data_IF_504639913823
#
_entry.id   IF_504639913823
#
_cell.length_a   1.000
_cell.length_b   1.000
_cell.length_c   1.000
_cell.angle_alpha   90.00
_cell.angle_beta   90.00
_cell.angle_gamma   90.00
#
_symmetry.space_group_name_H-M   'P 1'
#
loop_
_entity.id
_entity.type
_entity.pdbx_description
1 polymer ?
#
# COMPACT_ATOMS: atom_id res chain seq x y z
N UNK A 1 -10.05 -20.46 20.01
CA UNK A 1 -9.85 -18.86 20.69
C UNK A 1 -10.64 -18.41 19.13
N UNK A 2 -11.89 -18.07 19.37
CA UNK A 2 -12.29 -17.16 17.95
C UNK A 2 -12.54 -15.62 18.28
N UNK A 3 -10.96 -15.06 17.63
CA UNK A 3 -10.93 -13.48 17.58
C UNK A 3 -12.50 -13.04 16.65
N UNK A 4 -13.46 -12.29 17.58
CA UNK A 4 -14.70 -12.11 16.50
C UNK A 4 -13.83 -10.34 16.33
N UNK A 5 -13.66 -10.31 14.74
CA UNK A 5 -13.54 -8.97 14.41
C UNK A 5 -14.68 -9.01 13.91
N UNK A 6 -15.06 -7.35 13.95
CA UNK A 6 -16.39 -7.03 13.10
C UNK A 6 -15.77 -5.97 11.90
N UNK A 7 -15.83 -6.73 10.48
CA UNK A 7 -15.23 -5.79 9.52
C UNK A 7 -16.37 -5.45 8.42
N UNK A 8 -16.07 -4.13 8.02
CA UNK A 8 -16.78 -3.53 7.36
C UNK A 8 -16.34 -2.91 5.91
N UNK A 9 -16.34 -3.34 4.55
CA UNK A 9 -15.50 -2.57 3.81
C UNK A 9 -16.32 -2.04 2.06
N UNK A 10 -16.17 -1.14 2.40
CA UNK A 10 -16.68 -0.18 1.24
C UNK A 10 -15.53 -0.12 0.09
N UNK A 11 -15.90 -0.34 -1.14
CA UNK A 11 -15.28 -0.48 -2.74
C UNK A 11 -15.63 0.12 -3.67
N UNK A 12 -15.53 1.22 -4.12
CA UNK A 12 -15.59 1.35 -5.10
C UNK A 12 -14.71 1.69 -6.71
N UNK A 13 -15.07 0.91 -7.51
CA UNK A 13 -13.91 1.42 -8.47
C UNK A 13 -14.76 1.68 -10.01
N UNK A 14 -14.13 2.24 -11.34
CA UNK A 14 -14.39 2.74 -12.20
C UNK A 14 -13.43 2.61 -13.00
N UNK A 15 -12.36 1.75 -12.89
CA UNK A 15 -11.15 1.74 -13.89
C UNK A 15 -11.12 0.65 -15.22
N UNK A 16 -10.83 1.34 -15.94
CA UNK A 16 -11.10 0.67 -17.46
C UNK A 16 -10.87 -0.89 -17.55
N UNK A 17 -9.66 -0.92 -16.58
CA UNK A 17 -8.73 -2.64 -17.04
C UNK A 17 -8.29 -2.98 -15.55
N UNK A 18 -8.16 -3.99 -14.93
CA UNK A 18 -7.88 -4.76 -14.13
C UNK A 18 -6.23 -4.52 -13.71
N UNK A 19 -5.59 -4.46 -14.46
CA UNK A 19 -4.09 -3.98 -14.94
C UNK A 19 -3.72 -3.05 -15.65
N UNK A 20 -3.02 -2.27 -15.65
CA UNK A 20 -2.38 -1.03 -16.41
C UNK A 20 -3.73 -0.50 -16.71
N UNK A 21 -5.00 0.42 -16.11
CA UNK A 21 -5.54 0.62 -16.13
C UNK A 21 -5.77 2.18 -16.67
N UNK A 22 -5.88 2.68 -18.07
CA UNK A 22 -5.69 3.96 -18.71
C UNK A 22 -6.32 5.33 -18.25
N UNK A 23 -7.97 5.08 -17.64
CA UNK A 23 -8.69 5.92 -16.81
C UNK A 23 -9.04 5.43 -15.64
N UNK A 24 -9.59 6.22 -14.67
CA UNK A 24 -10.71 5.55 -13.72
C UNK A 24 -10.20 6.02 -12.33
N UNK A 25 -11.20 5.98 -11.39
CA UNK A 25 -10.95 5.77 -10.11
C UNK A 25 -11.33 4.60 -8.86
N UNK A 26 -10.36 4.26 -8.10
CA UNK A 26 -10.30 3.79 -7.42
C UNK A 26 -10.65 4.11 -5.68
N UNK A 27 -11.48 3.67 -5.13
CA UNK A 27 -11.82 4.07 -3.71
C UNK A 27 -12.21 2.88 -2.83
N UNK A 28 -11.16 2.55 -1.59
CA UNK A 28 -11.68 1.48 -0.78
C UNK A 28 -11.11 2.10 0.55
N UNK A 29 -12.05 1.66 1.46
CA UNK A 29 -12.45 2.11 2.74
C UNK A 29 -12.97 0.92 3.39
N UNK A 30 -12.33 0.46 4.78
CA UNK A 30 -12.15 -0.36 5.31
C UNK A 30 -12.26 -0.02 6.85
N UNK A 31 -13.29 -0.83 7.82
CA UNK A 31 -13.02 -0.48 9.12
C UNK A 31 -13.18 -1.74 10.08
N UNK A 32 -12.24 -2.19 10.92
CA UNK A 32 -12.32 -3.20 11.67
C UNK A 32 -12.69 -3.30 12.89
N UNK A 33 -13.50 -3.35 13.58
CA UNK A 33 -13.15 -3.64 15.26
C UNK A 33 -12.94 -4.73 15.61
N UNK A 34 -12.14 -4.84 16.26
CA UNK A 34 -11.05 -6.08 17.22
C UNK A 34 -11.15 -6.49 18.15
N UNK A 35 -12.01 -6.88 18.64
CA UNK A 35 -12.49 -7.16 20.22
C UNK A 35 -12.11 -8.45 20.95
N UNK A 36 -11.21 -8.39 21.65
CA UNK A 36 -10.08 -9.47 22.14
C UNK A 36 -11.60 -10.23 23.41
N UNK A 37 -12.38 -10.91 22.98
CA UNK A 37 -13.01 -11.46 23.13
C UNK A 37 -14.08 -11.88 24.49
N UNK A 38 -13.76 -10.07 25.00
CA UNK A 38 -13.70 -10.09 26.50
C UNK A 38 -13.32 -10.42 27.31
N UNK A 39 -11.87 -10.96 26.63
CA UNK A 39 -10.95 -12.02 27.33
C UNK A 39 -9.50 -11.11 27.57
N UNK A 40 -9.02 -10.44 28.25
CA UNK A 40 -7.51 -9.44 28.07
C UNK A 40 -6.87 -10.50 27.65
N UNK A 41 -6.10 -10.46 27.04
CA UNK A 41 -5.08 -11.77 26.68
C UNK A 41 -4.12 -10.62 27.18
N UNK A 42 -2.85 -10.59 27.78
CA UNK A 42 -1.54 -9.84 28.41
C UNK A 42 -2.16 -8.46 28.71
N UNK A 43 -3.58 -7.89 28.93
CA UNK A 43 -3.65 -6.80 29.41
C UNK A 43 -4.12 -5.90 27.90
N UNK A 44 -4.32 -6.48 26.91
CA UNK A 44 -4.45 -5.24 25.91
C UNK A 44 -6.39 -5.30 25.65
N UNK A 45 -6.31 -4.21 25.37
CA UNK A 45 -7.54 -3.87 24.77
C UNK A 45 -7.82 -3.91 23.60
N UNK A 46 -9.17 -3.61 23.73
CA UNK A 46 -10.01 -3.90 21.81
C UNK A 46 -9.51 -2.34 21.21
N UNK A 47 -9.45 -2.50 19.79
CA UNK A 47 -8.87 -1.53 19.45
C UNK A 47 -9.40 -1.61 18.30
N UNK A 48 -9.78 -0.33 16.98
CA UNK A 48 -10.31 -0.24 15.66
C UNK A 48 -9.23 -0.17 14.57
N UNK A 49 -9.16 -0.61 13.75
CA UNK A 49 -8.68 -0.05 12.74
C UNK A 49 -9.16 0.61 11.34
N UNK A 50 -8.66 1.56 11.13
CA UNK A 50 -8.95 1.96 9.27
C UNK A 50 -8.13 2.30 8.53
N UNK A 51 -9.13 2.07 7.65
CA UNK A 51 -7.88 1.46 6.22
C UNK A 51 -8.85 2.84 5.34
N UNK A 52 -7.87 3.12 4.59
CA UNK A 52 -8.76 4.03 3.10
C UNK A 52 -7.40 3.77 1.86
N UNK A 53 -7.49 3.56 0.75
CA UNK A 53 -7.09 3.68 -0.46
C UNK A 53 -8.00 4.07 -1.26
N UNK A 54 -7.20 5.20 -2.16
CA UNK A 54 -7.27 5.87 -2.93
C UNK A 54 -6.61 5.90 -4.39
N UNK A 55 -6.61 5.83 -5.60
CA UNK A 55 -5.76 5.82 -6.40
C UNK A 55 -6.75 6.05 -8.04
N UNK A 56 -6.57 7.24 -8.47
CA UNK A 56 -6.72 7.81 -9.87
C UNK A 56 -5.61 7.66 -11.11
N UNK A 57 -6.15 7.38 -12.30
CA UNK A 57 -5.18 7.40 -13.29
C UNK A 57 -5.61 8.68 -14.42
N UNK A 58 -4.75 9.27 -14.17
CA UNK A 58 -5.23 10.41 -15.21
C UNK A 58 -4.23 10.61 -16.46
N UNK A 59 -4.57 10.18 -17.89
CA UNK A 59 -3.92 9.73 -19.14
C UNK A 59 -3.54 11.35 -19.63
N UNK A 60 -2.53 11.64 -19.07
CA UNK A 60 -1.31 13.14 -20.42
C UNK A 60 -1.77 12.97 -21.50
N UNK A 61 -1.26 11.35 -22.01
CA UNK A 61 -1.23 11.29 -23.76
C UNK A 61 -1.80 9.52 -24.06
N UNK A 62 -2.10 9.84 -24.83
CA UNK A 62 -2.44 7.95 -25.28
C UNK A 62 -1.23 6.90 -25.09
N UNK A 63 -0.45 7.31 -24.40
CA UNK A 63 1.01 6.65 -24.01
C UNK A 63 1.13 7.16 -22.95
N UNK A 64 0.55 7.92 -22.08
CA UNK A 64 1.45 8.89 -20.53
C UNK A 64 0.33 8.59 -19.91
N UNK A 65 0.22 8.51 -18.95
CA UNK A 65 -0.53 8.09 -17.72
C UNK A 65 0.24 8.62 -15.99
N UNK A 66 -0.44 10.03 -15.39
CA UNK A 66 -0.37 9.81 -14.12
C UNK A 66 -1.26 9.03 -13.14
N UNK A 67 -0.54 8.37 -12.18
CA UNK A 67 -1.61 7.66 -11.33
C UNK A 67 -0.90 8.03 -9.80
N UNK A 68 -1.84 9.34 -9.35
CA UNK A 68 -1.54 9.61 -8.18
C UNK A 68 -2.40 8.62 -7.47
N UNK A 69 -2.10 8.59 -5.67
CA UNK A 69 -2.56 7.51 -5.11
C UNK A 69 -2.39 7.71 -3.61
N UNK A 70 -2.99 7.81 -2.92
CA UNK A 70 -3.23 8.01 -1.60
C UNK A 70 -3.77 6.89 -0.39
N UNK A 71 -2.99 6.36 0.07
CA UNK A 71 -3.62 4.99 1.47
C UNK A 71 -2.83 5.39 2.78
N UNK A 72 -3.46 4.81 3.57
CA UNK A 72 -3.15 4.34 4.63
C UNK A 72 -4.18 4.02 5.68
N UNK A 73 -3.30 3.36 6.84
CA UNK A 73 -4.19 2.76 7.97
C UNK A 73 -3.57 2.81 9.19
N UNK A 74 -4.51 2.77 10.41
CA UNK A 74 -4.78 3.33 11.62
C UNK A 74 -5.16 2.61 12.62
N UNK A 75 -4.47 2.24 13.73
CA UNK A 75 -5.03 1.50 14.33
C UNK A 75 -5.19 2.71 16.10
N UNK A 76 -6.75 2.60 16.49
CA UNK A 76 -6.96 3.61 17.44
C UNK A 76 -7.10 2.53 18.64
N UNK A 77 -6.93 2.76 19.73
CA UNK A 77 -6.84 2.44 20.73
C UNK A 77 -5.80 1.94 22.02
N UNK A 78 -5.95 0.82 22.78
CA UNK A 78 -4.93 0.47 23.57
C UNK A 78 -3.46 -0.43 23.17
N UNK A 79 -2.94 -1.05 23.54
CA UNK A 79 -1.42 -1.50 23.16
C UNK A 79 -2.06 -2.65 22.56
N UNK A 80 -1.23 -2.63 20.75
CA UNK A 80 -2.11 -2.96 19.87
C UNK A 80 -0.80 -4.71 19.49
N UNK A 81 -1.15 -5.66 19.73
CA UNK A 81 -0.62 -6.72 19.15
C UNK A 81 0.29 -6.77 18.12
N UNK A 82 1.71 -7.21 17.97
CA UNK A 82 2.49 -7.07 17.03
C UNK A 82 1.85 -7.51 15.55
N UNK A 83 0.97 -9.00 15.50
CA UNK A 83 0.30 -9.20 14.34
C UNK A 83 -0.33 -8.25 13.44
N UNK A 84 -1.17 -7.01 14.37
CA UNK A 84 -2.04 -6.44 13.65
C UNK A 84 -1.07 -4.83 13.31
N UNK A 85 -0.21 -4.63 13.57
CA UNK A 85 0.69 -3.83 13.00
C UNK A 85 0.67 -3.36 11.42
N UNK A 86 0.51 -2.46 11.11
CA UNK A 86 0.77 -2.31 9.70
C UNK A 86 2.18 -2.29 8.89
N UNK A 87 2.25 -3.37 8.13
CA UNK A 87 3.42 -3.39 7.69
C UNK A 87 3.63 -2.68 6.65
N UNK A 88 5.21 -2.13 6.24
CA UNK A 88 5.27 -0.96 5.32
C UNK A 88 6.57 -1.51 4.38
N UNK A 89 6.19 -1.46 3.35
CA UNK A 89 7.42 -1.53 2.36
C UNK A 89 6.70 -2.90 1.19
N UNK A 90 7.76 -2.91 -0.12
CA UNK A 90 7.59 -3.68 -0.99
C UNK A 90 6.63 -2.82 -2.30
N UNK A 91 6.21 -3.61 -2.80
CA UNK A 91 5.33 -2.83 -4.42
C UNK A 91 3.85 -2.94 -4.57
N UNK A 92 3.34 -4.31 -3.48
CA UNK A 92 1.93 -4.25 -3.79
C UNK A 92 1.23 -4.33 -2.27
N UNK A 93 0.12 -3.58 -2.09
CA UNK A 93 -0.86 -3.96 -1.49
C UNK A 93 -1.09 -5.54 -1.09
N UNK A 94 -1.06 -6.18 0.44
CA UNK A 94 -1.50 -7.50 0.94
C UNK A 94 -0.52 -8.66 0.44
N UNK A 95 0.46 -8.46 -0.65
CA UNK A 95 1.26 -9.36 -0.81
C UNK A 95 1.54 -10.51 0.18
N UNK A 96 2.28 -10.24 1.49
CA UNK A 96 2.75 -11.12 2.92
C UNK A 96 2.21 -10.51 3.97
N UNK A 97 1.37 -9.79 3.60
CA UNK A 97 0.68 -9.61 4.89
C UNK A 97 -0.78 -8.54 4.81
N UNK A 98 -1.74 -9.05 5.40
CA UNK A 98 -3.44 -8.37 4.65
C UNK A 98 -3.19 -6.43 5.03
N UNK A 99 -2.42 -6.45 5.87
CA UNK A 99 -1.94 -5.25 6.08
C UNK A 99 -0.89 -4.60 5.71
N UNK A 100 -0.17 -5.02 4.56
CA UNK A 100 0.82 -4.13 4.27
C UNK A 100 0.61 -3.48 3.04
N UNK A 101 1.26 -2.07 3.11
CA UNK A 101 1.07 -0.83 2.39
C UNK A 101 2.43 -0.99 2.22
N UNK A 102 2.38 -1.01 0.50
CA UNK A 102 3.13 -0.72 -0.45
C UNK A 102 3.85 0.61 -0.35
N UNK A 103 5.76 0.50 -0.37
CA UNK A 103 6.27 2.04 -0.34
C UNK A 103 7.82 1.22 -1.00
N UNK A 104 7.97 2.19 -2.18
CA UNK A 104 9.19 1.94 -3.17
C UNK A 104 10.39 2.30 -2.37
N UNK A 105 11.18 1.21 -3.04
CA UNK A 105 12.81 1.40 -2.18
C UNK A 105 12.72 1.04 -0.57
N UNK A 106 11.58 0.26 -0.01
CA UNK A 106 11.76 -0.50 1.35
C UNK A 106 11.49 -2.01 1.37
N UNK A 107 12.14 -2.67 1.85
CA UNK A 107 12.04 -4.29 1.80
C UNK A 107 10.36 -4.51 2.14
N UNK A 108 10.08 -5.75 1.62
CA UNK A 108 8.73 -6.18 1.72
C UNK A 108 7.87 -5.92 3.00
N UNK A 109 8.72 -6.40 4.36
CA UNK A 109 8.08 -5.94 5.34
C UNK A 109 9.19 -5.42 6.46
N UNK A 110 9.55 -4.39 6.47
CA UNK A 110 10.54 -3.68 6.54
C UNK A 110 10.05 -2.70 8.11
N UNK A 111 9.19 -2.18 8.23
CA UNK A 111 8.48 -0.85 9.34
C UNK A 111 7.44 -1.68 9.58
N UNK A 112 7.03 -1.64 10.67
CA UNK A 112 5.78 -1.89 11.49
C UNK A 112 5.26 -0.89 12.54
N UNK A 113 4.32 -0.19 12.41
CA UNK A 113 3.94 1.03 12.95
C UNK A 113 2.36 0.75 12.89
N UNK A 114 1.63 1.43 13.99
CA UNK A 114 0.48 1.16 14.10
C UNK A 114 -0.39 2.57 13.23
N UNK A 115 0.35 3.24 12.69
CA UNK A 115 -0.54 4.48 12.03
C UNK A 115 0.72 4.63 10.81
N UNK A 116 0.22 4.64 9.61
CA UNK A 116 0.81 5.00 8.30
C UNK A 116 -0.13 5.63 7.28
N UNK A 117 0.03 6.48 6.80
CA UNK A 117 -0.08 7.46 5.62
C UNK A 117 0.66 7.78 4.59
N UNK A 118 0.30 7.65 3.41
CA UNK A 118 1.33 7.47 2.38
C UNK A 118 0.60 8.18 0.77
N UNK A 119 1.33 9.36 0.45
CA UNK A 119 1.13 9.40 -0.86
C UNK A 119 2.06 9.10 -2.15
N UNK A 120 1.44 8.36 -3.03
CA UNK A 120 2.40 8.06 -3.95
C UNK A 120 2.00 8.82 -5.45
N UNK A 121 3.08 9.26 -5.95
CA UNK A 121 2.74 9.50 -7.50
C UNK A 121 3.48 8.31 -8.36
N UNK A 122 2.64 7.80 -9.28
CA UNK A 122 3.45 7.42 -10.42
C UNK A 122 3.05 7.71 -12.10
N UNK A 123 4.22 8.00 -12.59
CA UNK A 123 4.35 7.80 -14.10
C UNK A 123 3.86 6.75 -14.44
N UNK A 124 3.11 6.52 -15.90
CA UNK A 124 3.34 5.60 -16.38
C UNK A 124 3.36 5.82 -17.98
N UNK A 125 4.71 5.18 -18.42
CA UNK A 125 5.30 5.18 -20.13
C UNK A 125 5.07 4.11 -20.77
N UNK A 126 3.76 3.85 -21.73
CA UNK A 126 3.63 3.03 -22.24
C UNK A 126 4.63 3.16 -24.02
N UNK A 127 5.47 1.89 -23.61
CA UNK A 127 6.73 2.31 -24.41
C UNK A 127 6.31 1.68 -26.22
N UNK A 128 5.80 0.27 -26.70
CA UNK A 128 5.68 0.00 -27.54
C UNK A 128 4.46 -1.14 -27.29
N UNK A 129 3.77 -1.83 -27.72
CA UNK A 129 2.57 -3.07 -27.33
C UNK A 129 2.04 -2.58 -25.90
N UNK A 130 2.65 -3.93 -25.33
CA UNK A 130 2.00 -4.24 -24.04
C UNK A 130 3.52 -3.73 -23.10
N UNK A 131 4.50 -3.16 -23.49
CA UNK A 131 5.86 -2.79 -22.97
C UNK A 131 5.71 -1.12 -21.97
N UNK A 132 5.67 -1.16 -20.38
CA UNK A 132 5.84 0.19 -19.96
C UNK A 132 6.99 0.47 -18.81
N UNK A 133 7.20 1.34 -18.72
CA UNK A 133 8.18 2.28 -17.89
C UNK A 133 7.51 3.10 -16.58
N UNK A 134 8.10 2.56 -15.53
CA UNK A 134 7.09 3.01 -14.37
C UNK A 134 8.09 3.97 -13.84
N UNK A 135 8.05 5.56 -13.23
CA UNK A 135 8.92 6.01 -12.27
C UNK A 135 7.68 6.48 -11.23
N UNK A 136 8.27 5.98 -10.24
CA UNK A 136 7.25 6.50 -8.52
C UNK A 136 7.96 7.13 -7.95
N UNK A 137 7.20 8.03 -7.35
CA UNK A 137 7.52 8.36 -5.89
C UNK A 137 6.59 8.49 -4.82
N UNK A 138 7.07 8.79 -3.60
CA UNK A 138 6.05 7.93 -2.79
C UNK A 138 6.78 8.94 -1.55
N UNK A 139 6.03 9.36 -0.43
CA UNK A 139 5.99 10.07 0.37
C UNK A 139 5.20 9.90 1.53
N UNK A 140 5.52 9.35 2.71
CA UNK A 140 4.70 8.84 3.88
C UNK A 140 5.16 9.32 5.45
N UNK A 141 4.41 9.56 6.46
CA UNK A 141 4.32 9.40 7.53
C UNK A 141 4.12 8.25 8.81
N UNK A 142 4.83 7.47 9.55
CA UNK A 142 4.52 6.67 10.43
C UNK A 142 4.58 6.70 12.06
N UNK A 143 3.73 6.28 12.57
CA UNK A 143 3.83 6.78 14.31
C UNK A 143 2.96 5.57 15.07
N UNK A 144 3.69 5.15 16.23
CA UNK A 144 3.04 4.64 17.02
C UNK A 144 1.63 5.05 17.68
N UNK A 145 1.38 6.58 17.58
CA UNK A 145 0.19 6.64 17.66
C UNK A 145 -0.47 8.05 16.74
N UNK A 146 -1.73 7.66 16.42
CA UNK A 146 -2.31 8.01 15.64
C UNK A 146 -2.53 9.88 15.82
N UNK A 147 -2.78 10.33 17.02
CA UNK A 147 -3.08 11.03 17.17
C UNK A 147 -1.58 12.60 17.11
N UNK A 148 -0.63 11.78 17.15
CA UNK A 148 0.37 12.10 17.03
C UNK A 148 1.47 11.98 15.65
N UNK A 149 0.35 11.37 14.49
CA UNK A 149 1.27 10.71 13.38
C UNK A 149 1.58 12.19 12.59
N UNK A 150 1.21 13.41 12.73
CA UNK A 150 1.86 14.05 12.10
C UNK A 150 3.19 14.76 12.52
N UNK A 151 3.85 14.69 13.45
CA UNK A 151 5.27 14.78 14.82
C UNK A 151 6.17 13.48 14.12
N UNK A 152 5.16 12.48 13.38
CA UNK A 152 5.71 10.98 13.20
C UNK A 152 7.33 10.84 12.46
N UNK A 153 7.47 9.75 12.19
CA UNK A 153 8.94 9.75 11.07
C UNK A 153 8.41 9.84 9.48
N UNK A 154 8.76 10.58 8.96
CA UNK A 154 8.77 10.73 7.57
C UNK A 154 9.68 9.54 6.64
N UNK A 155 9.20 8.85 5.63
CA UNK A 155 9.52 8.04 4.47
C UNK A 155 9.66 8.98 3.03
N UNK A 156 10.71 9.21 2.32
CA UNK A 156 10.51 9.19 0.91
C UNK A 156 11.42 8.18 0.38
N UNK A 157 10.98 7.99 -0.75
CA UNK A 157 11.20 6.47 -1.41
C UNK A 157 11.09 7.15 -2.99
N UNK A 158 11.36 6.43 -4.11
CA UNK A 158 10.86 6.46 -5.28
C UNK A 158 11.71 5.19 -6.15
N UNK A 159 11.20 4.68 -6.74
CA UNK A 159 11.53 3.52 -7.97
C UNK A 159 11.29 3.84 -9.65
N UNK A 160 11.92 3.42 -10.14
CA UNK A 160 12.09 2.75 -11.65
C UNK A 160 11.69 1.12 -11.98
N UNK A 161 10.79 1.27 -12.75
CA UNK A 161 10.35 -0.31 -12.85
C UNK A 161 9.92 -0.26 -14.29
N UNK A 162 10.49 -1.28 -14.86
CA UNK A 162 9.82 -2.06 -16.58
C UNK A 162 8.55 -2.93 -16.32
N UNK A 163 7.77 -3.15 -16.78
CA UNK A 163 6.45 -3.69 -16.63
C UNK A 163 6.33 -4.48 -18.40
N UNK A 164 5.43 -5.27 -18.20
CA UNK A 164 5.33 -6.44 -19.25
C UNK A 164 3.70 -6.90 -18.79
N UNK A 165 2.35 -6.42 -19.91
CA UNK A 165 1.43 -7.16 -19.83
C UNK A 165 1.18 -8.55 -20.60
N UNK A 166 1.38 -9.52 -20.12
CA UNK A 166 1.53 -10.86 -20.69
C UNK A 166 0.20 -11.54 -20.57
N UNK A 167 0.00 -12.33 -21.54
CA UNK A 167 -0.89 -13.16 -21.51
C UNK A 167 -1.29 -13.98 -19.91
N UNK A 168 -0.06 -14.54 -19.40
CA UNK A 168 0.15 -15.35 -18.31
C UNK A 168 0.23 -14.32 -17.23
N UNK A 169 -0.29 -12.56 -17.42
CA UNK A 169 -0.27 -11.97 -16.44
C UNK A 169 0.70 -10.67 -16.27
N UNK A 170 0.29 -9.89 -15.39
CA UNK A 170 1.38 -9.17 -15.44
C UNK A 170 2.92 -9.24 -14.95
N UNK A 171 4.07 -9.13 -15.55
CA UNK A 171 5.66 -9.00 -15.34
C UNK A 171 6.28 -7.38 -14.94
N UNK A 172 6.62 -7.29 -13.40
CA UNK A 172 7.65 -6.43 -13.82
C UNK A 172 8.84 -6.35 -13.07
N UNK A 173 9.62 -5.39 -12.97
CA UNK A 173 10.93 -5.49 -12.34
C UNK A 173 11.01 -4.27 -11.95
N UNK A 174 11.34 -3.49 -10.57
CA UNK A 174 11.56 -2.40 -10.24
C UNK A 174 12.53 -2.59 -9.48
N UNK A 175 13.75 -1.32 -9.79
CA UNK A 175 14.30 -0.59 -8.47
C UNK A 175 14.13 0.68 -7.63
N UNK A 176 14.34 0.50 -6.73
CA UNK A 176 13.95 1.38 -5.85
C UNK A 176 15.00 1.46 -5.04
N UNK A 177 15.13 3.14 -4.27
CA UNK A 177 15.73 3.47 -3.30
C UNK A 177 14.88 4.67 -2.22
N UNK A 178 15.49 4.03 -1.18
CA UNK A 178 14.58 5.53 -0.40
C UNK A 178 15.68 6.13 1.09
N UNK A 179 15.10 6.85 1.91
CA UNK A 179 15.69 7.73 2.54
C UNK A 179 15.78 7.04 3.80
N UNK A 180 15.34 5.25 4.11
CA UNK A 180 15.04 4.73 5.06
C UNK A 180 16.54 3.41 4.92
N UNK A 181 16.70 3.17 3.63
CA UNK A 181 17.87 2.42 3.12
C UNK A 181 18.98 3.09 1.98
N UNK A 182 20.10 2.98 1.91
CA UNK A 182 20.29 3.87 1.16
C UNK A 182 20.87 2.67 -0.33
N UNK A 183 20.86 1.68 0.20
CA UNK A 183 20.88 0.21 -0.90
C UNK A 183 19.80 0.14 -1.85
N UNK A 184 20.01 -0.13 -2.92
CA UNK A 184 19.23 -0.40 -4.20
C UNK A 184 18.55 -1.60 -3.96
N UNK A 185 17.29 -1.09 -3.65
CA UNK A 185 16.21 -2.77 -3.78
C UNK A 185 16.09 -2.84 -5.02
N UNK A 186 15.55 -4.07 -5.33
CA UNK A 186 15.06 -4.83 -6.42
C UNK A 186 13.78 -5.74 -6.21
N UNK A 187 12.73 -5.32 -6.99
CA UNK A 187 11.28 -6.36 -7.04
C UNK A 187 11.49 -6.59 -7.84
N UNK A 188 10.83 -8.12 -8.18
CA UNK A 188 10.26 -8.80 -8.91
C UNK A 188 8.74 -9.37 -8.94
N UNK A 189 7.63 -9.09 -10.01
CA UNK A 189 6.49 -9.57 -9.60
C UNK A 189 6.04 -10.63 -11.15
N UNK A 190 5.25 -11.63 -10.76
CA UNK A 190 5.52 -12.61 -12.21
C UNK A 190 4.04 -12.29 -11.56
N UNK A 191 3.30 -12.71 -13.08
CA UNK A 191 1.64 -12.57 -13.05
C UNK A 191 0.87 -12.03 -12.60
N UNK A 192 -0.57 -12.99 -12.20
CA UNK A 192 -1.77 -12.49 -11.78
C UNK A 192 -1.65 -12.34 -9.96
N UNK A 193 -2.24 -11.38 -9.77
CA UNK A 193 -2.41 -11.26 -7.80
C UNK A 193 -3.49 -11.43 -8.15
N UNK A 194 -3.98 -12.08 -6.89
CA UNK A 194 -5.40 -12.89 -6.70
C UNK A 194 -5.91 -12.18 -5.26
#
# INVERSE_FOLDING_TARGET
IKSSAASDVYKRQTLDRRYFPNRGVSLEADYSLYTDNFVKYNGRSPFSAIGLKFMTVCPISSRLSLLPAFYGRVLIGGNTAFPFLNAIGGETFGRYLSQQLPFAGINHVEILDNSVVVARLQLRQRIAGNNYITLTGNYGIHNNDFFHLLEGKSLWGGSLGYAYNSIAGPLSATFGMSNRNSHLQFYMNLGFMF
#
